data_IF_866703865067
#
_entry.id   IF_866703865067
#
_cell.length_a   1.000
_cell.length_b   1.000
_cell.length_c   1.000
_cell.angle_alpha   90.00
_cell.angle_beta   90.00
_cell.angle_gamma   90.00
#
_symmetry.space_group_name_H-M   'P 1'
#
loop_
_entity.id
_entity.type
_entity.pdbx_description
1 polymer ?
#
# COMPACT_ATOMS: atom_id res chain seq x y z
N UNK A 1 7.25 -18.59 -19.99
CA UNK A 1 6.28 -19.19 -20.54
C UNK A 1 5.29 -17.77 -19.44
N UNK A 2 4.32 -17.33 -20.06
CA UNK A 2 3.42 -16.43 -20.14
C UNK A 2 2.58 -17.02 -18.95
N UNK A 3 1.90 -15.38 -18.37
CA UNK A 3 0.77 -15.45 -16.84
C UNK A 3 -0.40 -15.37 -18.15
N UNK A 4 -1.74 -16.66 -17.63
CA UNK A 4 -2.68 -16.88 -18.41
C UNK A 4 -4.06 -15.90 -17.63
N UNK A 5 -4.62 -15.50 -18.78
CA UNK A 5 -6.06 -14.36 -18.43
C UNK A 5 -6.84 -15.17 -17.58
N UNK A 6 -7.18 -14.66 -16.77
CA UNK A 6 -8.55 -15.13 -15.63
C UNK A 6 -9.71 -14.94 -16.14
N UNK A 7 -10.59 -15.62 -16.45
CA UNK A 7 -12.03 -15.80 -17.12
C UNK A 7 -12.90 -14.23 -16.38
N UNK A 8 -12.71 -13.57 -15.52
CA UNK A 8 -13.33 -13.04 -14.74
C UNK A 8 -11.94 -12.05 -14.29
N UNK A 9 -12.07 -10.66 -13.78
CA UNK A 9 -11.40 -9.93 -12.89
C UNK A 9 -11.47 -10.44 -11.73
N UNK A 10 -10.45 -10.65 -10.95
CA UNK A 10 -10.41 -10.79 -9.07
C UNK A 10 -10.55 -9.31 -8.81
N UNK A 11 -11.35 -9.41 -7.48
CA UNK A 11 -11.36 -8.41 -6.34
C UNK A 11 -9.86 -8.09 -5.53
N UNK A 12 -9.47 -6.12 -5.76
CA UNK A 12 -8.34 -5.77 -5.34
C UNK A 12 -8.90 -4.87 -4.52
N UNK A 13 -8.26 -5.36 -2.67
CA UNK A 13 -8.25 -4.28 -1.55
C UNK A 13 -7.01 -3.82 -1.38
N UNK A 14 -7.21 -2.92 -1.35
CA UNK A 14 -5.90 -2.14 -0.80
C UNK A 14 -6.01 -1.45 0.70
N UNK A 15 -4.84 -2.07 1.42
CA UNK A 15 -5.22 -1.92 3.26
C UNK A 15 -3.76 -1.37 3.47
N UNK A 16 -4.22 -0.18 3.65
CA UNK A 16 -2.83 0.74 4.00
C UNK A 16 -3.40 1.87 5.16
N UNK A 17 -2.16 1.66 6.20
CA UNK A 17 -2.40 2.61 7.07
C UNK A 17 -1.90 4.36 7.00
N UNK A 18 -3.11 5.01 7.57
CA UNK A 18 -2.83 6.81 7.10
C UNK A 18 -2.35 7.18 8.46
N UNK A 19 -1.27 7.88 8.69
CA UNK A 19 -0.59 8.89 9.32
C UNK A 19 -1.09 10.48 9.02
N UNK A 20 -0.29 10.89 8.12
CA UNK A 20 -0.30 12.46 8.07
C UNK A 20 -0.11 12.83 6.52
N UNK A 21 0.02 11.89 5.56
CA UNK A 21 0.61 11.80 3.72
C UNK A 21 -0.23 12.23 3.11
N UNK A 22 -1.15 13.09 3.30
CA UNK A 22 -1.85 13.40 2.27
C UNK A 22 -1.96 13.37 0.42
N UNK A 23 -0.69 13.96 0.18
CA UNK A 23 0.00 13.95 -1.06
C UNK A 23 0.28 12.51 -1.31
N UNK A 24 0.79 11.72 -0.44
CA UNK A 24 1.35 10.22 -1.04
C UNK A 24 -0.07 9.50 -1.11
N UNK A 25 -0.92 9.58 -0.31
CA UNK A 25 -2.66 9.05 -0.14
C UNK A 25 -3.10 9.40 -1.84
N UNK A 26 -3.37 10.62 -1.89
CA UNK A 26 -3.69 11.13 -3.41
C UNK A 26 -3.10 10.44 -4.57
N UNK A 27 -1.32 10.08 -4.64
CA UNK A 27 -0.49 9.73 -5.54
C UNK A 27 -1.08 8.25 -5.74
N UNK A 28 -1.29 7.38 -4.56
CA UNK A 28 -1.40 6.02 -4.33
C UNK A 28 -2.56 5.61 -5.37
N UNK A 29 -3.76 6.81 -4.33
CA UNK A 29 -5.12 6.64 -4.93
C UNK A 29 -5.31 7.00 -6.84
N UNK A 30 -4.21 8.01 -7.40
CA UNK A 30 -4.13 8.21 -8.62
C UNK A 30 -4.01 7.22 -9.50
N UNK A 31 -2.74 6.61 -8.84
CA UNK A 31 -1.97 5.06 -9.59
C UNK A 31 -3.07 4.14 -9.60
N UNK A 32 -3.64 3.46 -8.28
CA UNK A 32 -4.48 2.71 -7.74
C UNK A 32 -5.80 2.42 -8.95
N UNK A 33 -6.25 3.81 -8.86
CA UNK A 33 -8.02 3.95 -9.04
C UNK A 33 -8.43 2.94 -9.86
N UNK A 34 -7.60 2.75 -10.87
CA UNK A 34 -8.03 1.84 -12.04
C UNK A 34 -8.31 0.28 -12.01
N UNK A 35 -7.31 0.28 -10.78
CA UNK A 35 -7.20 -1.52 -10.62
C UNK A 35 -7.35 -2.28 -9.99
N UNK A 36 -7.38 -1.11 -8.17
CA UNK A 36 -7.75 -1.77 -6.72
C UNK A 36 -9.47 -1.04 -6.61
N UNK A 37 -10.25 -2.61 -6.65
CA UNK A 37 -12.01 -2.09 -6.30
C UNK A 37 -12.10 -1.15 -4.94
N UNK A 38 -11.06 -1.37 -3.87
CA UNK A 38 -11.59 -0.88 -2.70
C UNK A 38 -10.52 -0.70 -1.69
N UNK A 39 -9.90 0.66 -1.22
CA UNK A 39 -9.26 1.06 -0.19
C UNK A 39 -10.07 1.21 0.94
N UNK A 40 -9.33 0.53 2.34
CA UNK A 40 -9.21 0.50 3.11
C UNK A 40 -8.40 1.22 4.25
N UNK A 41 -8.85 3.01 4.59
CA UNK A 41 -7.43 3.04 4.83
C UNK A 41 -7.94 3.26 6.24
N UNK A 42 -6.88 3.07 7.50
CA UNK A 42 -7.16 3.44 8.97
C UNK A 42 -6.20 4.60 9.21
N UNK A 43 -6.71 5.04 10.10
CA UNK A 43 -5.82 6.54 10.58
C UNK A 43 -6.06 5.98 12.18
N UNK A 44 -5.09 6.38 12.99
CA UNK A 44 -4.78 6.23 14.21
C UNK A 44 -4.49 7.70 14.80
N UNK A 45 -5.39 7.22 16.25
CA UNK A 45 -5.06 9.05 17.27
C UNK A 45 -3.82 8.62 17.48
N UNK A 46 -3.19 7.83 17.44
CA UNK A 46 -1.47 7.45 17.91
C UNK A 46 -0.48 7.69 17.09
N UNK A 47 0.40 8.35 17.00
CA UNK A 47 1.66 8.65 16.37
C UNK A 47 2.83 6.92 16.22
N UNK A 48 3.50 6.82 15.79
CA UNK A 48 4.21 5.68 15.27
C UNK A 48 5.10 5.71 17.07
N UNK A 49 5.17 6.70 17.38
CA UNK A 49 6.17 6.74 18.46
C UNK A 49 5.34 7.03 19.89
N UNK A 50 3.67 6.91 19.46
CA UNK A 50 2.83 6.84 20.54
C UNK A 50 2.46 8.38 20.78
N UNK A 51 2.96 9.49 20.92
CA UNK A 51 1.94 10.69 21.00
C UNK A 51 0.71 10.60 20.33
N UNK A 52 -0.11 11.78 21.11
CA UNK A 52 -1.46 11.72 20.25
C UNK A 52 -1.62 12.42 18.79
N UNK A 53 -2.39 12.21 18.09
CA UNK A 53 -2.36 13.08 16.65
C UNK A 53 -3.43 13.47 16.13
N UNK A 54 -3.81 14.36 15.42
CA UNK A 54 -5.09 14.96 15.29
C UNK A 54 -5.39 14.14 13.84
N UNK A 55 -6.58 13.81 14.03
CA UNK A 55 -7.04 13.36 12.96
C UNK A 55 -7.07 14.16 11.58
N UNK A 56 -7.12 13.67 10.56
CA UNK A 56 -6.29 14.77 9.29
C UNK A 56 -7.63 14.46 7.99
N UNK A 57 -7.83 12.83 8.12
CA UNK A 57 -7.58 12.00 6.58
C UNK A 57 -9.43 11.68 6.98
N UNK A 58 -10.17 12.36 7.57
CA UNK A 58 -12.03 12.58 7.63
C UNK A 58 -12.45 13.50 6.73
N UNK A 59 -11.77 14.77 7.71
CA UNK A 59 -11.81 16.08 6.90
C UNK A 59 -11.65 15.99 5.63
N UNK A 60 -10.33 15.78 5.31
CA UNK A 60 -10.00 15.53 3.95
C UNK A 60 -10.67 15.02 2.99
N UNK A 61 -11.02 13.93 3.23
CA UNK A 61 -11.82 12.89 2.38
C UNK A 61 -13.29 13.69 2.24
N UNK A 62 -13.88 14.54 2.66
CA UNK A 62 -15.11 15.54 2.24
C UNK A 62 -14.58 16.77 1.62
N UNK A 63 -12.98 16.84 1.06
CA UNK A 63 -13.29 18.22 0.12
C UNK A 63 -13.11 17.64 -1.34
N UNK A 64 -12.82 18.21 -2.27
CA UNK A 64 -12.74 17.93 -3.23
C UNK A 64 -11.64 17.55 -3.96
N UNK A 65 -10.81 17.20 -3.26
CA UNK A 65 -9.03 16.80 -3.05
C UNK A 65 -9.40 15.03 -3.42
N UNK A 66 -10.31 14.68 -2.97
CA UNK A 66 -10.41 13.22 -2.19
C UNK A 66 -12.35 12.59 -3.55
N UNK A 67 -12.78 14.01 -3.56
CA UNK A 67 -14.77 13.44 -4.41
C UNK A 67 -14.81 12.04 -4.93
N UNK A 68 -13.45 11.99 -6.24
CA UNK A 68 -13.30 11.50 -7.31
C UNK A 68 -13.37 9.52 -6.59
N UNK A 69 -12.54 9.51 -5.58
CA UNK A 69 -12.30 8.23 -4.45
C UNK A 69 -13.22 7.81 -3.58
N UNK A 70 -14.10 9.05 -2.85
CA UNK A 70 -14.78 8.54 -2.06
C UNK A 70 -15.67 7.14 -1.60
N UNK A 71 -16.49 7.03 -3.22
CA UNK A 71 -17.49 5.69 -3.13
C UNK A 71 -16.28 4.43 -2.97
N UNK A 72 -14.84 4.22 -3.29
CA UNK A 72 -14.01 2.79 -2.84
C UNK A 72 -13.27 2.80 -1.83
N UNK A 73 -13.57 4.26 -0.82
CA UNK A 73 -12.83 4.13 0.24
C UNK A 73 -13.87 3.91 1.69
N UNK A 74 -13.15 2.76 2.55
CA UNK A 74 -13.37 2.59 3.53
C UNK A 74 -12.94 2.97 4.82
N UNK A 75 -13.13 4.12 5.31
CA UNK A 75 -11.96 4.80 6.38
C UNK A 75 -12.63 4.84 8.12
N UNK A 76 -12.06 4.00 8.40
CA UNK A 76 -12.06 3.80 10.03
C UNK A 76 -11.05 4.57 10.48
N UNK A 77 -11.08 5.13 11.83
CA UNK A 77 -10.35 5.17 12.90
C UNK A 77 -9.96 4.56 13.75
N UNK A 78 -8.57 4.14 14.55
CA UNK A 78 -7.93 3.38 15.48
C UNK A 78 -7.49 4.69 16.73
N UNK A 79 -8.83 4.83 17.85
CA UNK A 79 -8.55 5.25 18.92
C UNK A 79 -8.18 4.76 20.12
N UNK A 80 -7.75 4.96 21.13
CA UNK A 80 -7.25 4.75 22.15
C UNK A 80 -7.93 3.93 23.22
N UNK A 81 -9.16 4.08 22.65
CA UNK A 81 -10.31 3.05 23.20
C UNK A 81 -10.43 1.20 22.60
N UNK A 82 -10.23 1.39 21.27
CA UNK A 82 -10.14 0.31 20.36
C UNK A 82 -8.58 -0.07 20.94
N UNK A 83 -7.61 0.97 21.02
CA UNK A 83 -6.13 0.07 21.27
C UNK A 83 -6.54 -0.34 22.54
N UNK A 84 -6.73 0.18 23.57
CA UNK A 84 -6.92 -0.70 24.82
C UNK A 84 -7.80 -1.53 24.92
N UNK A 85 -8.54 -1.99 24.06
CA UNK A 85 -9.53 -3.39 24.09
C UNK A 85 -8.05 -4.31 23.87
N UNK A 86 -7.25 -4.29 22.98
CA UNK A 86 -6.48 -5.01 22.21
C UNK A 86 -5.07 -5.31 23.04
N UNK A 87 -5.12 -3.93 23.75
CA UNK A 87 -3.69 -4.40 25.08
C UNK A 87 -4.43 -5.60 26.03
N UNK A 88 -5.57 -5.17 26.22
CA UNK A 88 -6.03 -6.13 27.13
C UNK A 88 -5.48 -7.58 26.65
N UNK A 89 -6.41 -8.14 25.54
CA UNK A 89 -6.21 -9.10 24.70
C UNK A 89 -4.90 -9.84 24.96
N UNK A 90 -3.88 -8.75 24.48
CA UNK A 90 -2.48 -9.36 24.05
C UNK A 90 -1.64 -9.51 25.62
N UNK A 91 -1.99 -9.68 26.61
CA UNK A 91 -1.17 -10.06 28.10
C UNK A 91 -0.19 -9.20 28.23
N UNK A 92 -0.27 -7.94 27.96
CA UNK A 92 0.72 -6.58 28.42
C UNK A 92 2.00 -6.57 27.67
N UNK A 93 2.45 -7.66 27.04
CA UNK A 93 3.68 -7.44 26.12
C UNK A 93 4.05 -6.36 25.36
N UNK A 94 4.44 -4.98 26.50
CA UNK A 94 4.85 -3.96 25.22
C UNK A 94 6.03 -4.19 23.60
N UNK A 95 5.40 -5.10 22.87
CA UNK A 95 6.20 -5.27 21.50
C UNK A 95 6.23 -4.22 21.13
N UNK A 96 7.58 -3.54 20.30
CA UNK A 96 7.27 -2.58 19.23
C UNK A 96 6.60 -2.87 17.99
N UNK A 97 6.60 -3.80 17.72
CA UNK A 97 4.93 -4.40 16.80
C UNK A 97 4.22 -4.68 16.83
N UNK A 98 3.26 -4.74 18.60
CA UNK A 98 2.27 -4.68 19.02
C UNK A 98 1.42 -3.65 18.09
N UNK A 99 1.48 -2.59 18.43
CA UNK A 99 1.02 -1.44 17.23
C UNK A 99 0.53 -1.73 15.83
N UNK A 100 1.60 -1.93 15.10
CA UNK A 100 1.61 -2.48 13.96
C UNK A 100 0.86 -3.86 13.17
N UNK A 101 0.76 -5.05 14.04
CA UNK A 101 0.20 -6.22 13.83
C UNK A 101 -1.58 -5.73 14.25
N UNK A 102 -1.44 -4.70 15.18
CA UNK A 102 -3.15 -4.15 15.63
C UNK A 102 -3.11 -3.67 14.58
N UNK A 103 -2.65 -2.54 14.19
CA UNK A 103 -3.05 -1.93 12.49
C UNK A 103 -3.81 -2.87 11.54
N UNK A 104 -2.82 -3.62 11.25
CA UNK A 104 -3.01 -4.78 10.32
C UNK A 104 -4.54 -5.99 10.73
N UNK A 105 -4.30 -6.16 11.93
CA UNK A 105 -5.81 -7.23 12.21
C UNK A 105 -6.79 -5.73 12.06
N UNK A 106 -6.79 -4.47 12.67
CA UNK A 106 -8.21 -3.62 12.62
C UNK A 106 -7.89 -3.39 10.77
N UNK A 107 -7.02 -3.26 10.16
CA UNK A 107 -7.69 -2.90 8.67
C UNK A 107 -8.57 -4.20 7.87
N UNK A 108 -8.23 -5.07 7.95
CA UNK A 108 -9.26 -6.54 7.99
C UNK A 108 -10.09 -6.60 8.87
N UNK A 109 -10.71 -6.43 10.01
CA UNK A 109 -11.73 -6.30 10.61
C UNK A 109 -12.67 -5.36 10.25
N UNK A 110 -12.06 -3.68 9.44
CA UNK A 110 -12.66 -2.95 9.10
C UNK A 110 -13.32 -3.37 7.51
N UNK A 111 -12.52 -4.32 6.72
CA UNK A 111 -12.56 -4.79 5.57
C UNK A 111 -14.00 -5.76 5.92
N UNK A 112 -13.76 -6.35 7.02
CA UNK A 112 -15.20 -7.80 7.01
C UNK A 112 -16.47 -7.16 7.66
N UNK A 113 -16.49 -6.12 8.17
CA UNK A 113 -17.47 -4.92 8.98
C UNK A 113 -18.22 -4.31 7.74
N UNK A 114 -17.51 -3.81 6.61
CA UNK A 114 -17.95 -3.23 5.76
C UNK A 114 -18.40 -4.14 4.53
N UNK A 115 -17.89 -5.40 4.10
CA UNK A 115 -18.02 -5.85 2.77
C UNK A 115 -18.22 -7.25 3.32
N UNK A 116 -17.92 -8.19 4.53
CA UNK A 116 -17.96 -9.45 4.72
C UNK A 116 -16.81 -9.98 4.40
N UNK A 117 -17.17 -11.59 4.67
CA UNK A 117 -15.92 -12.13 4.50
C UNK A 117 -15.47 -12.08 3.38
N UNK A 118 -14.12 -12.41 2.77
CA UNK A 118 -13.12 -12.37 1.55
C UNK A 118 -13.30 -13.84 0.98
N UNK A 119 -14.12 -13.74 -0.30
CA UNK A 119 -14.11 -15.01 -1.10
C UNK A 119 -12.72 -15.22 -1.88
N UNK A 120 -12.74 -16.65 -2.37
CA UNK A 120 -11.34 -16.93 -3.12
C UNK A 120 -11.01 -16.21 -3.79
N UNK A 121 -11.46 -15.41 -4.56
CA UNK A 121 -11.22 -14.52 -5.52
C UNK A 121 -11.16 -12.89 -5.22
N UNK A 122 -10.53 -12.77 -3.84
CA UNK A 122 -10.39 -11.59 -3.22
C UNK A 122 -8.74 -11.35 -3.17
N UNK A 123 -7.92 -10.69 -3.45
CA UNK A 123 -6.47 -10.53 -3.35
C UNK A 123 -6.55 -8.82 -2.37
N UNK A 124 -5.74 -9.12 -1.28
CA UNK A 124 -5.37 -7.90 -0.66
C UNK A 124 -3.81 -7.28 -1.15
N UNK A 125 -4.29 -6.29 -1.09
CA UNK A 125 -2.25 -5.31 -0.99
C UNK A 125 -2.36 -4.79 0.31
N UNK A 126 -1.47 -5.24 1.20
CA UNK A 126 -1.20 -4.20 2.39
C UNK A 126 0.81 -4.21 2.43
N UNK A 127 0.80 -2.73 2.76
CA UNK A 127 2.30 -2.48 2.92
C UNK A 127 2.51 -0.65 3.74
N UNK A 128 2.93 0.16 3.48
CA UNK A 128 3.18 1.37 4.06
C UNK A 128 2.30 2.74 3.21
N UNK A 129 1.85 3.45 3.84
CA UNK A 129 1.53 4.79 2.98
C UNK A 129 2.26 4.59 1.55
N UNK A 130 4.05 5.54 2.10
CA UNK A 130 5.29 5.41 1.04
C UNK A 130 5.68 3.89 -0.38
N UNK A 131 4.55 2.79 0.32
CA UNK A 131 4.92 1.71 -0.43
C UNK A 131 3.62 1.75 -1.73
N UNK A 132 3.83 2.29 -2.64
CA UNK A 132 2.95 2.91 -3.88
C UNK A 132 3.59 1.42 -4.73
N UNK A 133 2.73 0.12 -5.14
CA UNK A 133 3.02 -0.40 -6.15
C UNK A 133 2.36 0.27 -7.73
N UNK A 134 2.92 -0.27 -8.26
CA UNK A 134 2.73 -0.08 -9.76
C UNK A 134 1.53 -0.32 -10.32
N UNK A 135 0.64 0.49 -11.08
CA UNK A 135 -0.49 0.15 -11.20
C UNK A 135 -0.87 -1.28 -12.31
N UNK A 136 0.34 -1.88 -12.90
CA UNK A 136 0.66 -2.67 -13.73
C UNK A 136 1.02 -3.66 -13.09
N UNK A 137 1.66 -4.28 -12.28
CA UNK A 137 1.78 -5.44 -11.25
C UNK A 137 0.46 -5.75 -10.91
N UNK A 138 -0.32 -4.92 -10.13
CA UNK A 138 -1.67 -4.97 -9.90
C UNK A 138 -2.46 -5.31 -10.58
N UNK A 139 -3.08 -5.03 -12.10
CA UNK A 139 -3.54 -5.72 -12.92
C UNK A 139 -3.23 -6.32 -13.61
N UNK A 140 -2.07 -6.98 -13.47
CA UNK A 140 -0.98 -8.17 -13.85
C UNK A 140 -2.25 -9.51 -12.59
N UNK A 141 -2.09 -9.16 -11.55
CA UNK A 141 -2.78 -10.13 -10.83
C UNK A 141 -4.60 -10.15 -10.62
N UNK A 142 -4.66 -8.76 -11.28
CA UNK A 142 -5.83 -8.48 -11.09
C UNK A 142 -7.11 -9.52 -12.51
N UNK A 143 -5.84 -9.44 -13.76
CA UNK A 143 -6.71 -9.66 -14.84
C UNK A 143 -5.90 -11.37 -15.19
N UNK A 144 -4.84 -11.20 -14.55
CA UNK A 144 -4.05 -12.93 -14.73
C UNK A 144 -3.91 -13.87 -13.64
N UNK A 145 -4.04 -14.65 -14.33
CA UNK A 145 -3.49 -16.10 -13.05
C UNK A 145 -2.27 -16.11 -12.76
N UNK A 146 -1.31 -16.00 -12.21
CA UNK A 146 0.17 -16.53 -12.00
C UNK A 146 0.43 -17.83 -12.04
N UNK A 147 1.25 -18.29 -12.55
CA UNK A 147 1.36 -19.74 -13.37
C UNK A 147 1.58 -20.52 -11.80
N UNK A 148 2.00 -19.87 -10.99
CA UNK A 148 2.11 -20.34 -9.29
C UNK A 148 1.82 -19.76 -8.68
N UNK A 149 0.78 -19.66 -8.10
CA UNK A 149 -0.02 -18.92 -7.47
C UNK A 149 0.35 -19.22 -5.93
N UNK A 150 1.21 -18.60 -5.37
CA UNK A 150 1.85 -18.86 -4.17
C UNK A 150 1.50 -17.49 -3.67
N UNK A 151 0.91 -17.27 -2.85
CA UNK A 151 0.66 -16.09 -2.12
C UNK A 151 1.66 -16.39 -0.41
N UNK A 152 2.00 -15.36 0.23
CA UNK A 152 1.79 -13.93 -0.38
C UNK A 152 3.23 -13.70 -1.55
N UNK A 153 2.72 -12.75 -2.51
CA UNK A 153 3.64 -12.24 -3.45
C UNK A 153 4.36 -10.87 -3.18
N UNK A 154 5.50 -10.59 -2.61
CA UNK A 154 6.22 -9.30 -3.13
C UNK A 154 6.44 -8.64 -4.14
N UNK A 155 5.98 -6.81 -3.80
CA UNK A 155 5.66 -6.19 -5.29
C UNK A 155 6.91 -5.35 -5.38
N UNK A 156 7.77 -5.60 -6.26
CA UNK A 156 9.03 -4.98 -6.37
C UNK A 156 8.96 -3.27 -6.67
N UNK A 157 9.37 -2.30 -5.25
CA UNK A 157 9.43 -0.98 -5.69
C UNK A 157 10.43 -0.49 -5.67
N UNK A 158 10.60 0.40 -6.82
CA UNK A 158 12.25 1.46 -6.93
C UNK A 158 12.15 2.19 -5.72
N UNK A 159 13.20 2.67 -5.02
CA UNK A 159 13.63 3.55 -3.90
C UNK A 159 13.60 4.96 -4.24
N UNK A 160 12.69 5.58 -3.96
CA UNK A 160 12.81 7.19 -4.38
C UNK A 160 12.79 8.22 -3.56
N UNK A 161 14.09 9.05 -3.28
CA UNK A 161 14.14 10.09 -2.30
C UNK A 161 13.46 11.10 -2.68
N UNK A 162 12.35 11.69 -1.53
CA UNK A 162 11.12 12.34 -1.90
C UNK A 162 11.78 13.68 -2.74
N UNK A 163 11.08 13.28 -4.18
CA UNK A 163 10.67 13.75 -5.24
C UNK A 163 10.47 12.68 -6.23
N UNK A 164 9.73 12.21 -7.13
CA UNK A 164 9.93 11.60 -8.23
C UNK A 164 11.04 10.92 -8.84
N UNK A 165 11.68 12.24 -8.90
CA UNK A 165 13.01 12.34 -9.92
C UNK A 165 14.18 12.05 -9.13
N UNK A 166 14.40 12.15 -8.40
CA UNK A 166 15.54 10.77 -7.37
C UNK A 166 15.41 9.65 -7.18
N UNK A 167 15.93 8.98 -7.82
CA UNK A 167 16.30 7.45 -7.39
C UNK A 167 17.85 7.15 -6.67
N UNK A 168 17.91 6.88 -5.36
CA UNK A 168 19.24 6.38 -4.81
C UNK A 168 19.70 4.97 -5.57
N UNK A 169 20.50 5.57 -6.60
CA UNK A 169 21.29 4.66 -6.71
C UNK A 169 22.22 3.50 -6.24
N UNK A 170 22.72 3.84 -4.80
CA UNK A 170 23.08 3.24 -4.46
C UNK A 170 22.29 2.05 -3.19
N UNK A 171 21.25 1.79 -3.50
CA UNK A 171 20.07 1.18 -2.59
C UNK A 171 19.21 -0.01 -3.69
N UNK A 172 19.39 -1.54 -3.13
CA UNK A 172 19.04 -2.27 -4.20
C UNK A 172 17.24 -1.69 -4.36
N UNK A 173 16.38 -2.05 -4.77
CA UNK A 173 15.09 -2.08 -5.36
C UNK A 173 14.99 -3.07 -3.39
N UNK A 174 13.18 -2.24 -3.07
CA UNK A 174 12.64 -3.00 -1.70
C UNK A 174 11.62 -3.80 -2.48
N UNK A 175 11.03 -4.87 -1.75
CA UNK A 175 10.23 -5.99 -2.07
C UNK A 175 8.92 -5.91 -0.56
N UNK A 176 7.97 -4.71 -1.27
CA UNK A 176 7.30 -4.50 -0.58
C UNK A 176 6.10 -2.90 -1.31
N UNK A 177 5.15 -2.94 -1.59
CA UNK A 177 3.68 -3.97 -0.29
C UNK A 177 3.46 -5.35 -1.18
N UNK A 178 2.90 -6.47 -0.05
CA UNK A 178 2.47 -7.65 -0.57
C UNK A 178 1.27 -7.38 -1.20
N UNK A 179 1.04 -8.80 -1.64
CA UNK A 179 -0.37 -9.02 -2.15
C UNK A 179 -0.78 -10.45 -1.68
N UNK A 180 -1.39 -10.97 -0.86
CA UNK A 180 -1.99 -11.95 -0.09
C UNK A 180 -3.50 -12.16 -0.72
N UNK A 181 -3.45 -13.64 -0.80
CA UNK A 181 -5.14 -14.23 -1.33
C UNK A 181 -5.45 -14.54 0.70
N UNK A 182 -6.81 -14.72 0.20
CA UNK A 182 -7.35 -15.30 1.65
C UNK A 182 -6.69 -16.68 2.81
N UNK A 183 -5.64 -17.24 2.06
CA UNK A 183 -5.28 -18.72 2.87
C UNK A 183 -3.94 -18.08 2.61
N UNK A 184 -3.23 -17.05 2.63
CA UNK A 184 -1.91 -16.46 2.99
C UNK A 184 -2.01 -15.51 4.26
N UNK A 185 -3.82 -15.81 4.40
CA UNK A 185 -3.41 -14.65 5.91
C UNK A 185 -3.05 -15.66 7.28
N UNK A 186 -2.26 -15.05 7.82
CA UNK A 186 -1.79 -15.69 9.27
C UNK A 186 -3.13 -15.21 9.94
N UNK A 187 -3.55 -16.17 11.19
CA UNK A 187 -4.33 -15.48 11.87
C UNK A 187 -3.88 -14.81 13.04
N UNK A 188 -4.60 -13.60 12.75
CA UNK A 188 -4.02 -12.41 14.15
C UNK A 188 -4.14 -13.28 15.85
N UNK A 189 -2.72 -13.68 16.50
CA UNK A 189 -2.68 -14.28 17.47
C UNK A 189 -3.56 -13.87 18.78
N UNK A 190 -4.44 -13.29 18.78
CA UNK A 190 -5.21 -12.97 19.77
C UNK A 190 -6.66 -12.89 19.65
N UNK A 191 -7.36 -12.52 18.08
CA UNK A 191 -8.91 -12.88 18.01
C UNK A 191 -9.16 -13.97 17.06
N UNK A 192 -8.21 -14.31 16.09
CA UNK A 192 -8.24 -15.31 15.55
C UNK A 192 -8.73 -14.57 13.86
N UNK A 193 -8.30 -13.26 13.44
CA UNK A 193 -8.86 -12.53 12.34
C UNK A 193 -7.86 -12.62 11.46
N UNK A 194 -8.40 -12.69 10.29
CA UNK A 194 -7.24 -12.71 9.21
C UNK A 194 -6.50 -11.59 9.37
N UNK A 195 -4.94 -12.10 8.91
CA UNK A 195 -3.43 -10.76 9.28
C UNK A 195 -2.63 -11.02 8.16
N UNK A 196 -2.42 -10.33 7.07
CA UNK A 196 -2.06 -9.64 5.92
C UNK A 196 -0.06 -10.47 6.49
N UNK A 197 0.49 -11.02 6.00
CA UNK A 197 1.71 -11.69 6.86
C UNK A 197 2.85 -10.62 6.57
N UNK A 198 3.70 -10.36 7.63
CA UNK A 198 5.23 -9.72 6.85
C UNK A 198 6.21 -10.52 5.92
N UNK A 199 5.47 -12.17 6.03
CA UNK A 199 6.94 -12.63 5.52
C UNK A 199 7.10 -12.80 4.00
N UNK A 200 8.36 -11.79 3.79
CA UNK A 200 9.14 -11.58 2.47
C UNK A 200 8.63 -12.93 1.50
N UNK A 201 7.78 -12.48 0.52
CA UNK A 201 7.37 -13.59 -0.79
C UNK A 201 8.35 -14.15 -1.38
N UNK A 202 8.36 -15.39 -1.53
CA UNK A 202 9.76 -15.82 -2.13
C UNK A 202 9.68 -15.60 -3.62
N UNK A 203 8.85 -15.17 -3.88
CA UNK A 203 8.84 -14.92 -5.17
C UNK A 203 8.66 -13.48 -5.47
N UNK A 204 9.63 -12.59 -6.45
CA UNK A 204 8.67 -11.64 -7.31
C UNK A 204 8.63 -11.60 -8.78
N UNK A 205 7.49 -11.94 -9.42
CA UNK A 205 7.45 -11.91 -10.64
C UNK A 205 8.19 -10.92 -10.94
N UNK A 206 9.31 -11.25 -12.60
CA UNK A 206 9.53 -10.73 -13.09
C UNK A 206 8.96 -8.99 -13.76
N UNK A 207 8.27 -8.40 -12.79
CA UNK A 207 7.68 -7.01 -13.42
C UNK A 207 8.94 -6.18 -14.20
N UNK A 208 8.38 -5.82 -15.18
CA UNK A 208 9.63 -4.61 -15.91
C UNK A 208 9.31 -3.41 -15.16
N UNK A 209 8.26 -2.66 -14.98
CA UNK A 209 7.81 -1.91 -13.88
C UNK A 209 7.88 -2.08 -12.21
N UNK A 210 8.50 -1.28 -12.09
CA UNK A 210 8.73 -1.04 -10.55
C UNK A 210 7.41 -0.06 -9.72
N UNK A 211 7.21 -0.42 -8.72
CA UNK A 211 6.17 0.67 -8.07
C UNK A 211 7.10 1.78 -6.73
N UNK A 212 6.76 2.44 -6.47
CA UNK A 212 7.15 3.35 -5.90
C UNK A 212 7.79 3.32 -4.62
N UNK A 213 8.91 3.32 -3.58
CA UNK A 213 9.13 3.23 -2.02
C UNK A 213 9.89 4.45 -1.83
N UNK A 214 9.23 5.37 -1.12
CA UNK A 214 9.70 6.82 -1.01
C UNK A 214 10.55 6.86 0.20
N UNK A 215 11.53 6.99 0.01
CA UNK A 215 12.47 7.35 1.46
C UNK A 215 13.10 8.74 1.60
N UNK A 216 13.60 8.99 2.92
CA UNK A 216 13.72 10.05 3.62
C UNK A 216 13.57 10.95 4.11
N UNK A 217 13.59 11.45 5.56
CA UNK A 217 14.24 11.14 6.98
C UNK A 217 15.51 11.66 6.59
N UNK A 218 16.05 13.10 6.87
CA UNK A 218 17.35 13.35 5.83
C UNK A 218 18.57 13.54 6.80
N UNK A 219 19.61 14.21 6.51
CA UNK A 219 20.54 14.61 7.29
C UNK A 219 20.02 16.19 7.75
N UNK A 220 21.09 16.23 9.08
CA UNK A 220 20.19 17.45 9.83
C UNK A 220 19.60 18.77 9.45
N UNK A 221 20.07 19.21 8.72
CA UNK A 221 19.20 20.52 7.85
C UNK A 221 18.90 20.19 6.29
N UNK A 222 18.68 19.09 6.01
CA UNK A 222 17.68 18.75 4.74
C UNK A 222 16.69 18.21 5.54
N UNK A 223 16.72 17.71 7.05
CA UNK A 223 15.29 17.43 7.48
C UNK A 223 14.83 18.92 8.44
N UNK A 224 15.80 20.16 7.87
CA UNK A 224 15.26 21.56 8.09
C UNK A 224 14.53 21.82 6.95
N UNK A 225 15.25 21.96 5.71
CA UNK A 225 14.78 22.83 4.19
C UNK A 225 13.23 22.32 3.98
N UNK A 226 13.11 20.86 4.28
CA UNK A 226 12.06 20.39 3.78
C UNK A 226 10.62 20.74 5.05
N UNK A 227 11.02 21.67 5.95
CA UNK A 227 10.09 22.23 6.90
C UNK A 227 9.75 23.88 6.30
N UNK A 228 10.01 24.27 4.90
CA UNK A 228 10.60 25.46 4.79
C UNK A 228 10.05 25.58 3.36
N UNK A 229 9.55 24.77 2.41
CA UNK A 229 9.06 25.06 0.83
C UNK A 229 9.20 23.70 0.59
N UNK A 230 7.42 23.42 0.09
CA UNK A 230 6.80 23.14 -1.19
C UNK A 230 6.68 24.04 -2.34
N UNK A 231 7.74 25.21 -1.91
CA UNK A 231 7.59 26.60 -2.99
C UNK A 231 8.62 26.66 -3.54
N UNK A 232 8.89 26.06 -4.87
CA UNK A 232 9.51 26.64 -6.11
C UNK A 232 10.98 26.78 -6.50
N UNK A 233 11.33 25.55 -6.99
CA UNK A 233 13.09 26.37 -8.04
C UNK A 233 14.38 25.49 -7.69
N UNK A 234 14.13 24.09 -7.14
CA UNK A 234 15.48 23.58 -6.52
C UNK A 234 15.72 22.55 -7.75
N UNK A 235 16.78 22.71 -8.63
CA UNK A 235 17.04 21.76 -9.59
C UNK A 235 18.13 21.01 -9.43
N UNK A 236 18.18 19.60 -9.02
CA UNK A 236 19.24 17.96 -9.33
C UNK A 236 19.31 17.46 -11.06
N UNK A 237 20.01 16.95 -11.53
CA UNK A 237 20.28 16.32 -12.64
C UNK A 237 19.89 15.14 -13.06
N UNK A 238 19.03 14.78 -13.85
CA UNK A 238 18.17 13.51 -14.16
C UNK A 238 19.18 12.42 -14.67
N UNK A 239 19.23 11.37 -14.38
CA UNK A 239 19.48 10.13 -14.66
C UNK A 239 18.33 9.59 -16.33
N UNK A 240 19.52 9.63 -17.58
CA UNK A 240 18.63 9.30 -18.76
C UNK A 240 17.41 7.93 -18.70
N UNK A 241 17.64 7.23 -17.99
CA UNK A 241 16.86 5.87 -18.13
C UNK A 241 15.32 5.89 -17.51
N UNK A 242 14.99 6.77 -18.19
CA UNK A 242 12.91 6.19 -18.26
C UNK A 242 12.64 6.85 -18.90
N UNK A 243 12.23 5.92 -19.92
CA UNK A 243 11.38 5.85 -21.24
C UNK A 243 10.17 5.31 -21.24
N UNK A 244 9.60 4.71 -20.36
CA UNK A 244 7.90 3.68 -20.00
C UNK A 244 6.92 4.94 -20.93
N UNK A 245 6.90 4.26 -22.37
CA UNK A 245 6.07 5.21 -22.83
C UNK A 245 4.76 4.34 -22.77
N UNK A 246 3.41 4.68 -22.01
CA UNK A 246 2.28 4.18 -21.37
C UNK A 246 1.34 3.71 -22.25
N UNK A 247 2.31 1.99 -22.66
CA UNK A 247 0.92 1.07 -23.24
C UNK A 247 1.00 -0.37 -22.66
N UNK A 248 0.14 -0.40 -22.28
CA UNK A 248 -0.42 -1.28 -21.37
C UNK A 248 -0.96 -2.88 -21.94
N UNK A 249 0.26 -3.95 -21.65
CA UNK A 249 -0.25 -5.39 -22.26
C UNK A 249 -1.13 -6.30 -20.55
N UNK A 250 -2.41 -6.89 -21.22
CA UNK A 250 -3.03 -7.03 -20.11
C UNK A 250 -2.20 -8.17 -19.45
N UNK A 251 -1.69 -9.37 -20.30
CA UNK A 251 -0.56 -10.46 -19.75
C UNK A 251 0.34 -10.40 -20.24
N UNK A 252 1.66 -10.81 -19.80
CA UNK A 252 2.59 -11.22 -20.73
C UNK A 252 2.30 -12.00 -21.48
N UNK A 253 2.91 -11.43 -22.58
CA UNK A 253 3.04 -12.06 -24.23
C UNK A 253 1.72 -11.36 -25.30
N UNK A 254 1.18 -9.88 -24.87
CA UNK A 254 0.18 -9.89 -25.43
C UNK A 254 0.14 -8.35 -26.33
N UNK A 255 -0.26 -8.01 -27.35
CA UNK A 255 -0.12 -6.90 -28.13
C UNK A 255 -0.95 -5.77 -26.98
N UNK A 256 -0.46 -4.75 -27.10
CA UNK A 256 -0.84 -3.90 -26.09
C UNK A 256 -2.57 -2.89 -26.27
N UNK A 257 -3.70 -2.92 -26.03
CA UNK A 257 -4.88 -2.59 -26.32
C UNK A 257 -4.39 -1.07 -25.87
N UNK A 258 -4.74 -0.21 -27.00
CA UNK A 258 -4.99 1.63 -26.82
C UNK A 258 -6.12 1.61 -25.61
N UNK A 259 -6.17 2.89 -24.61
CA UNK A 259 -6.96 3.20 -24.31
C UNK A 259 -7.50 3.92 -24.09
#
# INVERSE_FOLDING_TARGET
MADTPRASPVRIVDLVPFAYELDILEIRLHELNAVVDVFVIVESTRAFKKWSKALLLGAALESRRFESFREKIVYAVLDDAVEAKFRKLNGRKEDRYALETYTRGFLMEKYIEALGEPDDRTLFIHGDMDEVPAAEQVAAFKYCSPKDPRYPVALPTRFLAMNFAWRRADMPDLTFPNIFDRNSMQKHPLTGAPLPARTKGHWAMDFPTRGAHMSFFMPPEGDLLKQLSFSDGGIIERSEDDQSTGRYSRCSGQEPIDG
#
